data_IF_127277487510
#
_entry.id   IF_127277487510
#
_cell.length_a   1.000
_cell.length_b   1.000
_cell.length_c   1.000
_cell.angle_alpha   90.00
_cell.angle_beta   90.00
_cell.angle_gamma   90.00
#
_symmetry.space_group_name_H-M   'P 1'
#
loop_
_entity.id
_entity.type
_entity.pdbx_description
1 polymer ?
#
# COMPACT_ATOMS: atom_id res chain seq x y z
N UNK A 1 -18.38 10.49 7.91
CA UNK A 1 -17.10 9.95 6.91
C UNK A 1 -15.79 9.74 7.43
N UNK A 2 -15.25 11.24 7.29
CA UNK A 2 -13.98 11.47 7.86
C UNK A 2 -13.51 11.01 9.31
N UNK A 3 -14.81 11.05 10.01
CA UNK A 3 -14.18 10.54 11.24
C UNK A 3 -14.35 8.80 11.64
N UNK A 4 -14.91 8.26 10.75
CA UNK A 4 -14.81 6.51 11.07
C UNK A 4 -13.82 6.57 10.13
N UNK A 5 -12.76 6.65 9.38
CA UNK A 5 -11.33 6.73 9.07
C UNK A 5 -10.67 7.16 9.71
N UNK A 6 -10.84 7.90 10.64
CA UNK A 6 -9.60 8.18 11.91
C UNK A 6 -9.65 7.00 12.66
N UNK A 7 -10.92 6.82 12.93
CA UNK A 7 -11.22 5.56 13.95
C UNK A 7 -10.51 4.40 13.34
N UNK A 8 -10.90 4.00 11.97
CA UNK A 8 -10.03 3.10 11.74
C UNK A 8 -8.69 3.04 11.26
N UNK A 9 -8.03 4.21 11.13
CA UNK A 9 -6.60 4.46 10.79
C UNK A 9 -5.84 4.12 12.15
N UNK A 10 -6.44 4.20 13.18
CA UNK A 10 -6.03 4.28 14.83
C UNK A 10 -5.85 3.15 15.03
N UNK A 11 -6.67 2.37 14.65
CA UNK A 11 -7.15 1.12 15.23
C UNK A 11 -6.19 -0.28 13.96
N UNK A 12 -5.60 1.01 13.18
CA UNK A 12 -4.64 -0.40 12.45
C UNK A 12 -3.46 -0.09 13.04
N UNK A 13 -3.12 1.08 12.91
CA UNK A 13 -1.93 1.39 13.63
C UNK A 13 -1.50 1.21 15.21
N UNK A 14 -2.60 1.24 16.22
CA UNK A 14 -2.41 0.75 17.47
C UNK A 14 -2.55 -0.49 17.50
N UNK A 15 -3.59 -1.06 16.79
CA UNK A 15 -4.00 -2.71 17.87
C UNK A 15 -3.58 -3.55 16.50
N UNK A 16 -3.64 -3.62 15.34
CA UNK A 16 -3.61 -4.78 14.06
C UNK A 16 -1.90 -4.19 14.06
N UNK A 17 -1.06 -3.55 13.82
CA UNK A 17 -0.04 -3.49 12.92
C UNK A 17 0.57 -4.14 14.11
N UNK A 18 0.75 -3.90 15.39
CA UNK A 18 1.20 -4.37 16.59
C UNK A 18 1.07 -6.50 16.95
N UNK A 19 -0.43 -6.45 16.52
CA UNK A 19 -1.06 -7.63 16.48
C UNK A 19 -0.39 -9.05 16.18
N UNK A 20 -0.30 -10.30 17.16
CA UNK A 20 0.60 -11.50 16.83
C UNK A 20 2.10 -11.30 16.66
N UNK A 21 2.53 -9.80 17.78
CA UNK A 21 3.90 -9.90 17.28
C UNK A 21 4.37 -9.24 15.79
N UNK A 22 3.46 -8.38 15.24
CA UNK A 22 3.29 -8.20 13.81
C UNK A 22 3.41 -9.22 12.86
N UNK A 23 3.16 -10.13 12.93
CA UNK A 23 3.03 -11.55 12.16
C UNK A 23 2.24 -11.34 11.02
N UNK A 24 0.84 -10.80 11.08
CA UNK A 24 0.04 -10.23 10.18
C UNK A 24 0.44 -9.88 8.91
N UNK A 25 1.30 -8.50 9.38
CA UNK A 25 1.98 -7.46 8.49
C UNK A 25 2.68 -8.39 7.94
N UNK A 26 3.38 -8.80 8.09
CA UNK A 26 5.43 -10.14 7.26
C UNK A 26 4.49 -10.63 6.84
N UNK A 27 2.79 -11.13 6.96
CA UNK A 27 2.44 -12.21 6.20
C UNK A 27 1.83 -11.90 4.50
N UNK A 28 1.43 -10.79 4.81
CA UNK A 28 0.78 -9.60 3.97
C UNK A 28 2.23 -9.28 2.73
N UNK A 29 3.06 -8.76 3.24
CA UNK A 29 4.73 -8.67 2.93
C UNK A 29 4.90 -9.89 2.22
N UNK A 30 5.29 -11.26 2.65
CA UNK A 30 5.56 -12.39 1.81
C UNK A 30 4.62 -12.74 0.77
N UNK A 31 3.55 -12.38 0.91
CA UNK A 31 2.53 -12.70 0.16
C UNK A 31 2.78 -11.70 -1.26
N UNK A 32 3.16 -10.25 -1.30
CA UNK A 32 3.52 -9.61 -2.29
C UNK A 32 4.57 -10.04 -3.22
N UNK A 33 5.81 -10.40 -1.92
CA UNK A 33 7.05 -10.59 -2.57
C UNK A 33 6.91 -11.73 -3.58
N UNK A 34 6.37 -13.08 -2.84
CA UNK A 34 6.09 -14.16 -3.77
C UNK A 34 5.70 -13.67 -4.74
N UNK A 35 3.93 -13.02 -4.89
CA UNK A 35 3.69 -12.92 -6.29
C UNK A 35 4.36 -11.95 -7.06
N UNK A 36 5.48 -11.10 -6.58
CA UNK A 36 6.54 -10.70 -7.51
C UNK A 36 7.51 -11.68 -8.19
N UNK A 37 7.80 -12.41 -7.34
CA UNK A 37 8.91 -13.62 -7.50
C UNK A 37 8.21 -14.90 -8.34
N UNK A 38 7.29 -15.31 -8.18
CA UNK A 38 6.73 -16.24 -9.13
C UNK A 38 6.08 -15.43 -10.37
N UNK A 39 6.17 -13.76 -10.42
CA UNK A 39 6.15 -13.71 -12.07
C UNK A 39 6.97 -12.89 -12.62
N UNK A 40 8.11 -12.61 -11.98
CA UNK A 40 9.19 -12.09 -12.30
C UNK A 40 9.51 -12.54 -14.10
N UNK A 41 9.72 -13.59 -14.35
CA UNK A 41 9.68 -13.86 -16.22
C UNK A 41 8.56 -13.66 -17.10
N UNK A 42 7.23 -12.94 -16.43
CA UNK A 42 6.48 -12.67 -17.39
C UNK A 42 6.60 -11.09 -17.64
N UNK A 43 7.41 -10.64 -18.43
CA UNK A 43 7.91 -9.35 -19.34
C UNK A 43 6.64 -8.46 -19.68
N UNK A 44 5.55 -8.87 -19.89
CA UNK A 44 4.72 -8.31 -19.72
C UNK A 44 3.99 -7.64 -19.11
N UNK A 45 3.71 -8.89 -17.52
CA UNK A 45 2.93 -8.46 -16.54
C UNK A 45 3.93 -6.99 -15.26
N UNK A 46 5.78 -7.65 -15.91
CA UNK A 46 6.66 -6.53 -14.88
C UNK A 46 6.75 -5.50 -15.18
N UNK A 47 6.73 -4.74 -16.38
CA UNK A 47 7.06 -3.10 -16.25
C UNK A 47 5.61 -2.68 -15.50
N UNK A 48 4.55 -3.37 -15.92
CA UNK A 48 3.18 -2.65 -16.40
C UNK A 48 2.61 -2.38 -14.47
N UNK A 49 3.15 -3.77 -13.91
CA UNK A 49 2.63 -4.07 -12.62
C UNK A 49 3.50 -4.53 -11.85
N UNK A 50 4.25 -5.68 -11.87
CA UNK A 50 5.17 -6.06 -10.65
C UNK A 50 6.22 -4.46 -10.09
N UNK A 51 6.80 -4.00 -10.76
CA UNK A 51 8.06 -3.00 -10.57
C UNK A 51 7.20 -1.84 -9.97
N UNK A 52 6.11 -1.25 -10.40
CA UNK A 52 5.31 -0.35 -10.14
C UNK A 52 4.62 -0.73 -8.39
N UNK A 53 4.35 -1.92 -8.09
CA UNK A 53 3.97 -2.98 -7.33
C UNK A 53 4.92 -3.33 -6.36
N UNK A 54 6.40 -3.45 -6.36
CA UNK A 54 7.50 -3.87 -5.34
C UNK A 54 7.75 -1.87 -5.00
N UNK A 55 7.88 -1.03 -6.16
CA UNK A 55 7.79 -0.14 -5.32
C UNK A 55 6.93 0.45 -3.75
N UNK A 56 6.25 0.32 -4.19
CA UNK A 56 4.85 0.99 -3.09
C UNK A 56 4.63 -0.30 -2.02
N UNK A 57 5.10 -1.27 -2.47
CA UNK A 57 5.51 -2.66 -1.33
C UNK A 57 7.11 -2.08 -0.22
N UNK A 58 7.68 -1.46 -0.96
CA UNK A 58 9.07 -0.72 -0.19
C UNK A 58 8.38 0.48 0.76
N UNK A 59 7.84 0.96 0.12
CA UNK A 59 7.26 2.18 0.99
C UNK A 59 6.43 1.56 1.96
N UNK A 60 5.63 0.93 1.63
CA UNK A 60 4.83 0.32 2.91
C UNK A 60 5.88 0.00 3.97
N UNK A 61 7.11 -1.05 3.73
CA UNK A 61 8.04 -1.53 4.42
C UNK A 61 8.33 -0.66 5.18
N UNK A 62 9.15 0.74 4.66
CA UNK A 62 9.50 1.86 4.90
C UNK A 62 8.50 2.51 6.13
N UNK A 63 7.73 2.89 5.89
CA UNK A 63 6.80 3.09 6.76
C UNK A 63 6.39 2.30 8.38
N UNK A 64 5.93 1.17 7.85
CA UNK A 64 5.89 0.00 8.95
C UNK A 64 7.03 -0.12 10.07
N UNK A 65 8.23 -0.07 9.12
CA UNK A 65 9.79 0.32 10.20
C UNK A 65 9.85 1.44 10.83
N UNK A 66 9.26 3.00 10.25
CA UNK A 66 8.88 4.05 10.86
C UNK A 66 8.33 3.64 11.91
N UNK A 67 7.30 3.17 12.29
CA UNK A 67 6.21 3.40 13.30
C UNK A 67 6.97 2.24 14.22
N UNK A 68 8.07 1.28 13.70
CA UNK A 68 8.36 0.74 15.30
C UNK A 68 9.83 0.90 15.69
N UNK A 69 10.45 2.12 14.90
CA UNK A 69 11.45 2.80 15.94
C UNK A 69 11.36 3.93 16.41
N UNK A 70 10.27 4.56 15.87
CA UNK A 70 9.98 6.32 16.18
C UNK A 70 8.75 6.35 17.05
N UNK A 71 7.47 5.31 16.58
CA UNK A 71 6.73 5.44 17.43
C UNK A 71 6.53 4.65 18.65
N UNK A 72 8.08 3.88 18.99
CA UNK A 72 8.14 3.19 20.17
C UNK A 72 8.85 4.16 21.37
N UNK A 73 9.47 5.10 20.55
CA UNK A 73 9.69 6.14 21.13
C UNK A 73 9.05 7.29 21.70
N UNK A 74 8.05 7.63 21.04
CA UNK A 74 6.99 8.87 20.75
C UNK A 74 5.88 7.89 20.09
N UNK A 75 5.02 8.15 20.90
CA UNK A 75 3.89 7.36 20.21
C UNK A 75 2.99 8.50 19.59
N UNK A 76 3.14 10.01 19.43
CA UNK A 76 2.27 10.72 18.74
C UNK A 76 3.10 10.57 17.33
N UNK A 77 4.00 10.05 16.90
CA UNK A 77 4.85 9.54 15.53
C UNK A 77 4.17 8.76 15.03
N UNK A 78 3.43 7.67 15.70
CA UNK A 78 2.27 6.70 14.88
C UNK A 78 1.49 7.07 14.76
N UNK A 79 0.66 7.54 16.05
CA UNK A 79 -0.46 8.54 15.94
C UNK A 79 -0.81 9.43 14.84
N UNK A 80 0.07 10.30 14.75
CA UNK A 80 0.05 11.86 13.25
C UNK A 80 0.17 10.84 12.53
N UNK A 81 0.83 9.78 11.98
CA UNK A 81 0.62 9.02 10.63
C UNK A 81 -0.47 8.14 10.43
N UNK A 82 -1.25 7.88 11.33
CA UNK A 82 -1.93 6.25 10.98
C UNK A 82 -3.06 6.48 9.94
N UNK A 83 -3.80 7.73 9.32
CA UNK A 83 -4.38 8.08 8.44
C UNK A 83 -3.71 7.75 7.20
N UNK A 84 -2.64 8.04 7.28
CA UNK A 84 -1.51 7.78 5.57
C UNK A 84 -1.09 6.65 5.93
N UNK A 85 -0.59 6.17 7.24
CA UNK A 85 -0.42 4.77 7.03
C UNK A 85 -1.59 3.92 6.59
N UNK A 86 -2.69 4.04 6.72
CA UNK A 86 -4.03 3.23 6.40
C UNK A 86 -4.29 3.61 4.73
N UNK A 87 -4.02 4.78 4.29
CA UNK A 87 -3.79 5.18 2.88
C UNK A 87 -2.90 4.19 1.84
N UNK A 88 -1.54 4.20 2.24
CA UNK A 88 -0.56 3.35 2.12
C UNK A 88 -0.86 2.08 1.35
N UNK A 89 -0.73 1.41 2.84
CA UNK A 89 -1.55 0.47 3.11
C UNK A 89 -2.72 -0.29 2.11
N UNK A 90 -3.15 0.33 1.96
CA UNK A 90 -4.80 0.28 0.69
C UNK A 90 -4.09 0.32 -0.44
N UNK A 91 -3.36 1.49 -0.81
CA UNK A 91 -2.86 1.32 -2.39
C UNK A 91 -2.03 0.31 -2.60
N UNK A 92 -1.18 -0.18 -1.73
CA UNK A 92 -0.55 -1.31 -1.88
C UNK A 92 -1.19 -2.98 -2.01
N UNK A 93 -2.55 -3.00 -1.74
CA UNK A 93 -3.38 -4.06 -1.38
C UNK A 93 -3.99 -3.98 -2.61
N UNK A 94 -4.46 -2.95 -2.54
CA UNK A 94 -5.45 -2.86 -4.46
C UNK A 94 -4.42 -3.12 -5.28
N UNK A 95 -3.40 -2.16 -5.49
CA UNK A 95 -2.24 -2.53 -6.07
C UNK A 95 -2.09 -4.29 -6.78
N UNK A 96 -1.82 -5.10 -5.38
CA UNK A 96 -1.83 -6.61 -5.65
C UNK A 96 -3.02 -6.96 -6.15
N UNK A 97 -4.16 -6.56 -5.86
CA UNK A 97 -5.11 -7.23 -6.51
C UNK A 97 -5.16 -7.15 -7.99
N UNK A 98 -4.80 -5.96 -8.52
CA UNK A 98 -4.82 -5.38 -10.25
C UNK A 98 -3.83 -6.03 -10.59
N UNK A 99 -2.39 -6.55 -9.87
CA UNK A 99 -1.39 -7.55 -10.66
C UNK A 99 -2.25 -8.84 -10.80
N UNK A 100 -2.84 -9.34 -9.93
CA UNK A 100 -3.45 -10.77 -10.04
C UNK A 100 -4.49 -10.26 -10.58
N UNK A 101 -5.26 -9.85 -11.05
CA UNK A 101 -6.43 -9.69 -11.92
C UNK A 101 -5.89 -9.66 -13.39
N UNK A 102 -4.76 -8.21 -13.98
CA UNK A 102 -3.79 -8.20 -15.21
C UNK A 102 -3.27 -9.31 -15.63
N UNK A 103 -2.36 -10.32 -14.36
CA UNK A 103 -2.35 -11.50 -14.52
C UNK A 103 -3.22 -12.85 -15.15
N UNK A 104 -4.56 -12.68 -14.46
CA UNK A 104 -5.49 -13.48 -15.15
C UNK A 104 -6.33 -13.14 -16.47
N UNK A 105 -6.12 -11.70 -16.63
CA UNK A 105 -6.82 -11.50 -17.70
C UNK A 105 -5.65 -11.85 -19.00
N UNK A 106 -4.26 -11.34 -18.82
CA UNK A 106 -3.71 -12.04 -19.82
C UNK A 106 -3.43 -13.79 -20.26
N UNK A 107 -3.84 -14.50 -19.54
CA UNK A 107 -3.74 -15.66 -19.34
C UNK A 107 -4.95 -16.09 -19.86
N UNK A 108 -6.16 -15.48 -19.61
CA UNK A 108 -7.26 -15.59 -20.77
C UNK A 108 -7.06 -15.42 -22.09
N UNK A 109 -6.85 -14.21 -22.39
CA UNK A 109 -6.34 -13.45 -23.43
C UNK A 109 -5.16 -14.50 -24.42
N UNK A 110 -4.58 -15.38 -24.02
CA UNK A 110 -3.52 -16.26 -24.49
C UNK A 110 -3.98 -17.58 -24.86
N UNK A 111 -5.23 -18.14 -23.42
CA UNK A 111 -5.80 -18.61 -23.67
C UNK A 111 -7.23 -18.46 -24.94
N UNK A 112 -7.53 -17.76 -25.97
CA UNK A 112 -8.17 -17.70 -26.43
C UNK A 112 -9.29 -17.03 -26.01
N UNK A 113 -9.62 -16.71 -25.32
CA UNK A 113 -11.48 -16.30 -24.43
C UNK A 113 -12.03 -15.43 -25.07
N UNK A 114 -13.10 -15.45 -25.46
CA UNK A 114 -14.21 -15.01 -26.84
C UNK A 114 -14.17 -13.52 -26.07
N UNK A 115 -14.14 -13.30 -24.42
CA UNK A 115 -14.29 -11.78 -24.60
C UNK A 115 -13.19 -10.83 -24.26
N UNK A 116 -12.55 -10.61 -25.48
CA UNK A 116 -11.71 -10.12 -25.39
C UNK A 116 -11.52 -8.49 -24.73
N UNK A 117 -12.67 -7.65 -25.16
CA UNK A 117 -12.60 -6.29 -25.07
C UNK A 117 -12.60 -6.02 -23.09
N UNK A 118 -13.45 -6.97 -22.59
CA UNK A 118 -13.45 -7.35 -21.16
C UNK A 118 -12.02 -7.35 -20.19
N UNK A 119 -11.21 -8.43 -20.94
CA UNK A 119 -10.08 -8.66 -20.28
C UNK A 119 -8.93 -7.40 -20.52
N UNK A 120 -8.71 -7.03 -21.87
CA UNK A 120 -7.91 -5.86 -22.77
C UNK A 120 -8.52 -5.04 -21.20
N UNK A 121 -9.94 -4.44 -21.33
CA UNK A 121 -10.26 -3.10 -20.22
C UNK A 121 -9.50 -3.61 -18.88
N UNK A 122 -9.84 -4.43 -18.84
CA UNK A 122 -9.22 -4.93 -17.42
C UNK A 122 -7.54 -4.55 -16.86
N UNK A 123 -6.58 -4.73 -17.77
CA UNK A 123 -5.17 -4.50 -17.98
C UNK A 123 -4.94 -3.41 -18.48
N UNK A 124 -5.68 -2.52 -19.00
CA UNK A 124 -5.77 -1.02 -19.17
C UNK A 124 -6.42 -0.13 -17.86
N UNK A 125 -7.12 -1.18 -17.49
CA UNK A 125 -7.49 -0.14 -16.31
C UNK A 125 -6.78 -0.59 -14.91
N UNK A 126 -5.95 -1.85 -14.92
CA UNK A 126 -5.07 -2.05 -13.84
C UNK A 126 -4.04 -0.83 -14.08
N UNK A 127 -3.32 -0.62 -15.26
CA UNK A 127 -2.16 0.09 -15.67
C UNK A 127 -2.46 1.38 -15.19
N UNK A 128 -3.76 2.06 -15.78
CA UNK A 128 -4.41 2.97 -15.01
C UNK A 128 -3.94 3.31 -13.64
N UNK A 129 -4.11 2.30 -13.01
CA UNK A 129 -4.01 2.30 -11.45
C UNK A 129 -2.45 2.19 -10.87
N UNK A 130 -1.96 1.39 -11.58
CA UNK A 130 0.12 1.61 -11.26
C UNK A 130 0.77 2.66 -11.33
N UNK A 131 0.51 3.23 -12.86
CA UNK A 131 0.85 4.76 -13.26
C UNK A 131 0.34 5.94 -12.34
N UNK A 132 -1.03 5.69 -11.59
CA UNK A 132 -1.59 7.45 -11.33
C UNK A 132 -2.25 7.44 -9.88
N UNK A 133 -2.25 5.82 -9.30
CA UNK A 133 -2.78 6.03 -7.94
C UNK A 133 -1.51 5.55 -7.35
N UNK A 134 -1.07 3.98 -7.45
CA UNK A 134 -0.57 3.78 -6.65
C UNK A 134 1.07 4.14 -6.62
N UNK A 135 1.48 5.54 -6.74
CA UNK A 135 2.64 6.23 -7.04
C UNK A 135 2.35 7.13 -5.56
N UNK A 136 0.55 7.33 -4.98
CA UNK A 136 0.49 8.21 -3.75
C UNK A 136 1.40 7.61 -2.88
N UNK A 137 1.89 6.58 -2.67
CA UNK A 137 2.17 5.45 -1.50
C UNK A 137 3.79 6.49 -1.29
N UNK A 138 4.34 6.91 -1.95
CA UNK A 138 5.67 7.81 -1.41
C UNK A 138 5.08 9.23 -0.99
N UNK A 139 4.02 9.77 -1.30
CA UNK A 139 3.80 11.19 -0.95
C UNK A 139 3.22 10.63 0.74
N UNK A 140 2.63 9.14 0.77
CA UNK A 140 2.05 9.02 2.07
C UNK A 140 3.53 8.62 2.84
N UNK A 141 3.95 8.21 2.67
CA UNK A 141 5.41 8.02 3.33
C UNK A 141 6.18 9.09 3.44
N UNK A 142 6.26 10.35 2.91
CA UNK A 142 6.92 11.35 3.39
C UNK A 142 6.17 12.19 4.19
N UNK A 143 4.97 12.24 4.44
CA UNK A 143 3.94 12.43 5.73
C UNK A 143 4.05 11.71 7.18
N UNK A 144 4.26 10.35 6.42
CA UNK A 144 4.46 9.64 8.22
C UNK A 144 5.88 10.03 8.47
N UNK A 145 6.79 9.95 8.07
CA UNK A 145 8.21 10.32 8.33
C UNK A 145 8.48 11.81 8.48
N UNK A 146 7.92 12.69 8.64
CA UNK A 146 7.53 13.93 9.14
C UNK A 146 7.27 13.95 10.62
N UNK A 147 6.53 12.66 11.30
CA UNK A 147 6.63 12.34 12.70
C UNK A 147 5.45 13.98 12.89
N UNK A 148 5.39 13.54 14.52
CA UNK A 148 4.21 14.34 15.21
C UNK A 148 4.38 15.80 15.03
N UNK A 149 6.01 16.45 15.07
CA UNK A 149 6.59 17.55 15.03
C UNK A 149 5.70 19.10 14.45
N UNK A 150 5.35 18.37 13.14
CA UNK A 150 4.63 19.51 12.28
C UNK A 150 3.09 19.30 12.98
N UNK A 151 2.29 18.64 13.38
CA UNK A 151 1.16 18.65 13.59
C UNK A 151 1.16 18.95 15.27
N UNK A 152 2.01 19.13 16.18
CA UNK A 152 1.86 19.75 17.38
C UNK A 152 2.60 20.95 17.61
N UNK A 153 3.24 21.26 16.51
CA UNK A 153 3.67 22.74 17.03
C UNK A 153 2.76 23.73 17.11
N UNK A 154 1.99 24.09 17.00
CA UNK A 154 1.08 24.94 17.47
C UNK A 154 -0.01 24.34 18.80
N UNK A 155 0.53 25.61 19.74
CA UNK A 155 -0.21 25.24 21.21
C UNK A 155 -1.76 26.00 20.87
N UNK A 156 -2.65 25.18 21.68
CA UNK A 156 -3.95 24.97 21.34
C UNK A 156 -4.44 26.75 21.97
N UNK A 157 -3.63 27.50 23.26
CA UNK A 157 -3.85 29.17 22.96
C UNK A 157 -3.82 29.57 22.16
N UNK A 158 -3.29 29.79 20.98
CA UNK A 158 -2.79 30.06 19.49
C UNK A 158 -3.94 30.25 18.66
N UNK A 159 -5.23 29.52 18.77
CA UNK A 159 -6.41 29.06 17.66
C UNK A 159 -7.56 30.07 18.34
#
# INVERSE_FOLDING_TARGET
DVYKRQIQSLDLVGRKLPMNGGKTMMAFFEMVKTFIKENEGNAALKAGFLDPLKAGSKDLQSAAMYFMQEGMKNPLNALSGSYDFMHLFGHVAVGLMWARMAKAAMEALDAGAEDRDFYETKIATGRYYMARQLPATGMHLARITSGAEPVMALDAANF
#
